data_IF_519785020656
#
_entry.id   IF_519785020656
#
_cell.length_a   1.000
_cell.length_b   1.000
_cell.length_c   1.000
_cell.angle_alpha   90.00
_cell.angle_beta   90.00
_cell.angle_gamma   90.00
#
_symmetry.space_group_name_H-M   'P 1'
#
loop_
_entity.id
_entity.type
_entity.pdbx_description
1 polymer ?
#
# COMPACT_ATOMS: atom_id res chain seq x y z
N UNK A 1 -8.51 10.61 -16.75
CA UNK A 1 -7.00 10.41 -16.17
C UNK A 1 -7.18 9.53 -14.79
N UNK A 2 -8.34 9.30 -14.49
CA UNK A 2 -8.51 8.79 -13.03
C UNK A 2 -8.56 7.20 -13.18
N UNK A 3 -8.30 6.91 -14.22
CA UNK A 3 -8.86 5.34 -14.53
C UNK A 3 -7.92 4.41 -14.18
N UNK A 4 -6.40 4.98 -14.41
CA UNK A 4 -5.45 4.69 -14.47
C UNK A 4 -4.78 4.14 -12.97
N UNK A 5 -4.60 4.95 -12.34
CA UNK A 5 -4.18 4.89 -10.90
C UNK A 5 -5.02 3.71 -10.35
N UNK A 6 -6.30 3.89 -9.95
CA UNK A 6 -7.30 3.17 -9.36
C UNK A 6 -7.19 1.92 -9.53
N UNK A 7 -6.72 1.62 -11.44
CA UNK A 7 -6.86 0.53 -11.63
C UNK A 7 -5.29 -0.48 -11.69
N UNK A 8 -4.54 0.01 -11.02
CA UNK A 8 -3.41 0.11 -10.91
C UNK A 8 -2.86 -0.70 -9.89
N UNK A 9 -3.45 0.34 -8.62
CA UNK A 9 -3.76 0.42 -7.25
C UNK A 9 -4.42 -1.25 -7.02
N UNK A 10 -6.00 -1.79 -7.56
CA UNK A 10 -6.52 -2.44 -7.36
C UNK A 10 -6.05 -3.83 -7.81
N UNK A 11 -5.10 -3.95 -8.97
CA UNK A 11 -4.23 -4.69 -9.39
C UNK A 11 -3.22 -5.30 -8.32
N UNK A 12 -2.53 -4.19 -8.09
CA UNK A 12 -1.51 -4.83 -6.75
C UNK A 12 -1.84 -5.45 -5.60
N UNK A 13 -3.47 -4.60 -5.26
CA UNK A 13 -3.86 -5.22 -3.93
C UNK A 13 -4.14 -6.76 -4.68
N UNK A 14 -4.84 -7.22 -5.33
CA UNK A 14 -5.44 -8.32 -5.83
C UNK A 14 -4.86 -9.24 -6.34
N UNK A 15 -3.15 -8.71 -6.54
CA UNK A 15 -1.87 -9.68 -6.51
C UNK A 15 -1.81 -10.10 -4.75
N UNK A 16 -1.12 -9.13 -3.95
CA UNK A 16 -1.11 -8.87 -2.66
C UNK A 16 -2.21 -9.99 -1.65
N UNK A 17 -3.84 -9.52 -2.25
CA UNK A 17 -4.37 -11.15 -1.77
C UNK A 17 -4.13 -12.66 -2.09
N UNK A 18 -3.78 -12.65 -3.43
CA UNK A 18 -3.62 -14.14 -3.39
C UNK A 18 -2.46 -14.48 -3.59
N UNK A 19 -1.18 -13.42 -2.63
CA UNK A 19 -0.22 -14.14 -1.76
C UNK A 19 -0.42 -14.60 -0.37
N UNK A 20 -1.65 -13.50 0.05
CA UNK A 20 -2.22 -14.10 1.79
C UNK A 20 -2.61 -15.83 1.71
N UNK A 21 -4.02 -15.82 0.20
CA UNK A 21 -4.75 -16.92 0.32
C UNK A 21 -3.42 -17.96 -0.24
N UNK A 22 -1.98 -17.90 -0.56
CA UNK A 22 -1.55 -18.70 -0.55
C UNK A 22 -0.81 -19.13 0.77
N UNK A 23 -0.29 -18.28 1.27
CA UNK A 23 0.11 -18.48 2.96
C UNK A 23 -0.82 -19.24 3.69
N UNK A 24 -2.24 -18.70 3.48
CA UNK A 24 -3.11 -19.62 4.46
C UNK A 24 -3.14 -20.79 4.20
N UNK A 25 -3.52 -21.22 2.50
CA UNK A 25 -2.79 -22.53 2.48
C UNK A 25 -1.62 -23.31 2.66
N UNK A 26 -1.10 -22.54 2.89
CA UNK A 26 0.60 -23.18 3.04
C UNK A 26 0.46 -23.70 4.72
N UNK A 27 -0.07 -23.15 5.59
CA UNK A 27 -0.25 -23.34 6.72
C UNK A 27 -1.20 -24.13 7.06
N UNK A 28 -2.18 -24.05 6.22
CA UNK A 28 -3.18 -25.66 6.56
C UNK A 28 -2.50 -27.30 6.23
N UNK A 29 -1.73 -26.58 5.54
CA UNK A 29 -1.34 -28.26 4.59
C UNK A 29 0.23 -28.52 5.39
N UNK A 30 0.53 -27.62 6.47
CA UNK A 30 1.54 -27.66 7.34
C UNK A 30 3.00 -27.88 6.28
N UNK A 31 3.28 -26.84 5.88
CA UNK A 31 4.11 -26.86 5.10
C UNK A 31 5.10 -26.61 5.94
N UNK A 32 6.02 -26.23 5.09
CA UNK A 32 7.96 -25.77 5.78
C UNK A 32 7.57 -24.06 6.41
N UNK A 33 7.80 -24.17 7.64
CA UNK A 33 8.08 -22.71 8.31
C UNK A 33 8.71 -21.69 7.87
N UNK A 34 10.13 -22.15 7.44
CA UNK A 34 10.94 -21.24 6.74
C UNK A 34 10.23 -20.87 4.82
N UNK A 35 9.69 -21.44 4.67
CA UNK A 35 9.40 -21.25 3.18
C UNK A 35 7.75 -20.19 3.88
N UNK A 36 7.14 -20.30 4.96
CA UNK A 36 5.81 -19.80 4.94
C UNK A 36 6.39 -18.30 5.30
N UNK A 37 7.40 -18.31 6.18
CA UNK A 37 8.33 -17.17 6.65
C UNK A 37 8.79 -16.31 5.36
N UNK A 38 9.41 -17.01 4.11
CA UNK A 38 9.51 -16.42 2.91
C UNK A 38 8.56 -15.64 2.30
N UNK A 39 7.56 -16.38 2.01
CA UNK A 39 6.38 -15.47 2.00
C UNK A 39 5.70 -14.56 2.52
N UNK A 40 5.59 -14.62 3.04
CA UNK A 40 5.21 -13.70 4.53
C UNK A 40 6.06 -12.30 4.60
N UNK A 41 7.46 -12.37 4.04
CA UNK A 41 8.25 -11.14 3.45
C UNK A 41 8.04 -10.79 2.46
N UNK A 42 7.30 -11.77 1.29
CA UNK A 42 7.33 -11.26 -0.27
C UNK A 42 5.46 -10.07 0.09
N UNK A 43 4.49 -10.52 1.08
CA UNK A 43 3.64 -10.00 1.19
C UNK A 43 3.79 -8.33 1.83
N UNK A 44 4.99 -8.66 2.63
CA UNK A 44 5.05 -7.13 3.42
C UNK A 44 5.56 -6.45 2.06
N UNK A 45 6.49 -6.65 1.29
CA UNK A 45 7.57 -6.32 0.26
C UNK A 45 6.54 -5.57 -0.89
N UNK A 46 4.97 -6.49 -0.95
CA UNK A 46 4.20 -6.38 -1.54
C UNK A 46 2.83 -5.11 -1.07
N UNK A 47 2.81 -5.22 -0.23
CA UNK A 47 2.10 -3.97 0.80
C UNK A 47 2.75 -2.49 0.95
N UNK A 48 4.17 -2.73 1.21
CA UNK A 48 5.19 -1.45 1.17
C UNK A 48 5.20 -0.53 -0.50
N UNK A 49 5.26 -1.89 -1.48
CA UNK A 49 4.91 -1.05 -2.97
C UNK A 49 3.68 -0.51 -3.30
N UNK A 50 2.63 -1.16 -2.42
CA UNK A 50 1.02 -0.48 -2.45
C UNK A 50 1.09 0.80 -1.60
N UNK A 51 2.00 0.92 -0.31
CA UNK A 51 1.89 2.07 0.02
C UNK A 51 2.82 3.36 -0.65
N UNK A 52 3.67 3.09 -1.33
CA UNK A 52 4.21 4.01 -2.13
C UNK A 52 3.53 4.70 -3.35
N UNK A 53 2.55 3.93 -4.07
CA UNK A 53 1.74 4.41 -4.52
C UNK A 53 0.93 4.69 -4.14
N UNK A 54 0.42 4.84 -3.13
CA UNK A 54 -1.01 5.63 -2.70
C UNK A 54 -0.82 6.65 -1.78
N UNK A 55 0.22 6.87 -1.37
CA UNK A 55 1.09 7.99 -0.92
C UNK A 55 1.65 9.27 -2.58
N UNK A 56 2.46 8.36 -3.62
CA UNK A 56 2.97 9.31 -4.81
C UNK A 56 1.45 9.98 -5.17
N UNK A 57 0.48 9.36 -5.21
CA UNK A 57 -0.77 9.88 -5.28
C UNK A 57 -1.40 10.97 -4.62
N UNK A 58 -1.44 10.57 -3.17
CA UNK A 58 -1.71 11.55 -2.54
C UNK A 58 -1.22 13.22 -2.75
N UNK A 59 0.04 12.60 -2.71
CA UNK A 59 1.36 14.12 -2.96
C UNK A 59 0.44 14.48 -4.35
N UNK A 60 0.49 13.86 -5.43
CA UNK A 60 0.20 14.57 -6.90
C UNK A 60 -1.12 15.06 -6.81
N UNK A 61 -2.10 14.85 -5.85
CA UNK A 61 -3.83 15.20 -6.07
C UNK A 61 -3.75 16.05 -4.45
N UNK A 62 -4.11 15.89 -3.68
CA UNK A 62 -4.43 16.60 -2.36
C UNK A 62 -3.54 17.35 -2.13
N UNK A 63 -2.30 17.02 -1.61
CA UNK A 63 -1.53 18.20 -1.18
C UNK A 63 -0.96 18.97 -2.60
N UNK A 64 -1.04 18.98 -4.14
CA UNK A 64 -0.84 19.58 -4.67
C UNK A 64 -1.84 20.53 -4.90
N UNK A 65 -2.97 19.98 -4.46
CA UNK A 65 -4.42 20.80 -4.45
C UNK A 65 -4.40 22.25 -3.72
N UNK A 66 -3.95 21.38 -2.28
CA UNK A 66 -3.78 22.23 -1.28
C UNK A 66 -3.12 23.32 -1.42
N UNK A 67 -2.02 23.22 -2.05
CA UNK A 67 -0.36 24.21 -2.51
C UNK A 67 -1.21 24.97 -3.62
N UNK A 68 -1.71 24.88 -4.80
CA UNK A 68 -2.35 25.82 -5.62
C UNK A 68 -3.89 26.29 -5.42
N UNK A 69 -4.54 25.58 -3.76
CA UNK A 69 -5.68 26.96 -3.92
C UNK A 69 -5.18 27.77 -2.42
N UNK A 70 -3.81 27.54 -1.78
CA UNK A 70 -3.49 28.26 -0.77
C UNK A 70 -4.62 27.55 0.47
N UNK A 71 -4.90 26.80 0.59
CA UNK A 71 -5.93 25.64 1.78
C UNK A 71 -5.67 24.34 1.88
N UNK A 72 -5.91 24.28 3.71
CA UNK A 72 -5.33 23.08 3.99
C UNK A 72 -3.90 22.33 3.63
N UNK A 73 -2.90 23.29 3.74
CA UNK A 73 -1.75 23.03 3.43
C UNK A 73 -1.21 22.06 4.52
N UNK A 74 -1.32 22.71 5.51
CA UNK A 74 -0.36 22.25 6.83
C UNK A 74 -1.20 21.02 7.18
N UNK A 75 -2.43 20.94 6.93
CA UNK A 75 -3.88 19.79 7.26
C UNK A 75 -3.05 18.47 6.64
N UNK A 76 -3.06 18.92 4.83
CA UNK A 76 -2.88 17.69 4.41
C UNK A 76 -0.94 17.04 4.49
N UNK A 77 -0.24 17.88 4.99
CA UNK A 77 1.01 17.21 5.44
C UNK A 77 1.33 16.59 6.67
N UNK A 78 -0.01 17.11 7.99
CA UNK A 78 -0.30 16.50 9.04
C UNK A 78 -0.51 15.27 8.93
N UNK A 79 -1.68 14.77 7.74
CA UNK A 79 -1.67 13.56 7.64
C UNK A 79 -1.08 12.72 7.10
N UNK A 80 -0.11 12.82 6.11
CA UNK A 80 1.33 12.46 5.88
C UNK A 80 2.42 11.82 6.87
N UNK A 81 2.59 12.85 7.86
CA UNK A 81 3.38 12.83 9.52
C UNK A 81 2.67 11.81 10.16
N UNK A 82 1.20 11.83 10.57
CA UNK A 82 0.74 11.00 11.30
C UNK A 82 1.01 9.51 10.94
N UNK A 83 0.80 8.94 9.48
CA UNK A 83 0.67 7.93 8.94
C UNK A 83 1.75 7.31 9.12
N UNK A 84 3.22 8.22 9.18
CA UNK A 84 4.48 7.84 9.02
C UNK A 84 4.90 7.95 10.61
N UNK A 85 4.11 8.05 11.55
CA UNK A 85 4.72 8.00 12.69
C UNK A 85 4.01 6.89 13.53
N UNK A 86 2.85 6.17 12.83
CA UNK A 86 2.48 5.14 13.27
C UNK A 86 3.17 3.49 12.83
N UNK A 87 4.20 4.03 12.27
CA UNK A 87 5.04 2.78 12.32
C UNK A 87 6.10 2.84 12.75
#
# INVERSE_FOLDING_TARGET
MQNSYKKNLLHRLKIARGHFEKVIKMVEYDEYCLDITQQTYAIQNAIKKIDEVILEHHLKTCVKEAIVSDKNVEEKVQEIIEVFKRK
#
